data_IF_957661251914
#
_entry.id   IF_957661251914
#
_cell.length_a   1.000
_cell.length_b   1.000
_cell.length_c   1.000
_cell.angle_alpha   90.00
_cell.angle_beta   90.00
_cell.angle_gamma   90.00
#
_symmetry.space_group_name_H-M   'P 1'
#
loop_
_entity.id
_entity.type
_entity.pdbx_description
1 polymer ?
#
# COMPACT_ATOMS: atom_id res chain seq x y z
N UNK A 1 1.31 -2.57 -28.78
CA UNK A 1 0.96 -3.37 -27.69
C UNK A 1 1.29 -2.79 -26.52
N UNK A 2 0.51 -1.35 -25.93
CA UNK A 2 0.49 -0.72 -24.66
C UNK A 2 -0.52 -0.85 -23.68
N UNK A 3 -2.01 -0.65 -24.33
CA UNK A 3 -3.28 -0.84 -23.92
C UNK A 3 -3.35 -1.96 -22.92
N UNK A 4 -2.96 -2.96 -23.30
CA UNK A 4 -2.84 -3.91 -22.38
C UNK A 4 -2.43 -4.16 -20.76
N UNK A 5 -1.13 -3.67 -20.99
CA UNK A 5 -0.18 -3.42 -19.57
C UNK A 5 -0.91 -2.47 -18.92
N UNK A 6 -1.90 -1.61 -19.08
CA UNK A 6 -2.47 -0.60 -18.49
C UNK A 6 -3.67 -0.65 -17.84
N UNK A 7 -4.03 -1.61 -18.29
CA UNK A 7 -5.63 -2.32 -17.94
C UNK A 7 -5.38 -3.01 -16.81
N UNK A 8 -3.78 -4.05 -16.55
CA UNK A 8 -3.81 -5.01 -16.08
C UNK A 8 -3.19 -4.22 -14.41
N UNK A 9 -2.25 -3.14 -14.73
CA UNK A 9 -2.00 -2.39 -13.97
C UNK A 9 -3.11 -1.59 -13.06
N UNK A 10 -4.13 -1.19 -13.73
CA UNK A 10 -5.64 -0.90 -12.81
C UNK A 10 -6.32 -1.40 -12.10
N UNK A 11 -6.46 -2.81 -13.09
CA UNK A 11 -7.18 -4.12 -11.96
C UNK A 11 -6.03 -4.31 -10.65
N UNK A 12 -4.89 -4.54 -10.62
CA UNK A 12 -3.67 -4.67 -9.85
C UNK A 12 -4.22 -3.66 -8.75
N UNK A 13 -4.10 -2.02 -9.10
CA UNK A 13 -4.23 -1.10 -7.80
C UNK A 13 -5.46 -1.13 -7.45
N UNK A 14 -6.52 -1.47 -8.08
CA UNK A 14 -8.17 -1.45 -7.17
C UNK A 14 -8.00 -2.66 -6.44
N UNK A 15 -7.11 -3.61 -6.74
CA UNK A 15 -7.82 -5.42 -5.89
C UNK A 15 -6.99 -4.86 -4.71
N UNK A 16 -6.04 -4.17 -4.61
CA UNK A 16 -5.47 -3.86 -3.52
C UNK A 16 -6.04 -2.74 -2.45
N UNK A 17 -6.55 -1.76 -3.03
CA UNK A 17 -7.06 -0.70 -2.29
C UNK A 17 -8.58 -0.91 -1.94
N UNK A 18 -9.09 -1.83 -2.50
CA UNK A 18 -10.35 -2.06 -2.30
C UNK A 18 -10.16 -2.97 -0.77
N UNK A 19 -9.91 -4.37 -0.92
CA UNK A 19 -9.40 -4.60 0.39
C UNK A 19 -9.09 -3.47 1.62
N UNK A 20 -8.00 -3.14 1.50
CA UNK A 20 -7.13 -2.04 2.54
C UNK A 20 -8.44 -0.99 2.72
N UNK A 21 -8.98 -0.89 2.46
CA UNK A 21 -10.69 0.01 3.01
C UNK A 21 -11.55 -0.74 3.07
N UNK A 22 -11.82 -1.63 3.10
CA UNK A 22 -13.16 -2.64 3.46
C UNK A 22 -12.35 -3.11 5.18
N UNK A 23 -11.52 -3.55 5.15
CA UNK A 23 -10.20 -3.83 6.40
C UNK A 23 -10.35 -2.96 7.75
N UNK A 24 -9.78 -1.57 7.06
CA UNK A 24 -9.64 -0.84 7.86
C UNK A 24 -11.34 -0.11 8.39
N UNK A 25 -12.34 0.12 7.49
CA UNK A 25 -13.86 0.01 7.55
C UNK A 25 -14.30 -0.91 8.83
N UNK A 26 -13.52 -2.29 8.73
CA UNK A 26 -14.43 -3.56 10.00
C UNK A 26 -13.34 -3.25 11.23
N UNK A 27 -12.08 -2.85 11.34
CA UNK A 27 -11.06 -2.85 12.20
C UNK A 27 -11.67 -1.33 13.34
N UNK A 28 -12.26 -0.32 12.46
CA UNK A 28 -13.18 1.17 13.18
C UNK A 28 -14.30 0.29 13.73
N UNK A 29 -15.21 -0.34 13.11
CA UNK A 29 -16.79 -0.71 13.75
C UNK A 29 -16.69 -2.06 15.27
N UNK A 30 -15.47 -2.61 15.45
CA UNK A 30 -15.37 -3.31 16.30
C UNK A 30 -13.69 -3.75 16.78
N UNK A 31 -13.84 -2.87 17.95
CA UNK A 31 -12.42 -3.24 18.65
C UNK A 31 -11.72 -4.84 18.84
N UNK A 32 -12.46 -5.67 18.51
CA UNK A 32 -11.71 -6.85 18.61
C UNK A 32 -10.72 -6.82 17.20
N UNK A 33 -11.17 -6.28 16.39
CA UNK A 33 -10.53 -6.34 14.87
C UNK A 33 -9.57 -5.37 14.29
N UNK A 34 -9.18 -4.52 15.51
CA UNK A 34 -8.17 -3.47 15.36
C UNK A 34 -7.00 -3.64 14.94
N UNK A 35 -6.51 -5.14 15.39
CA UNK A 35 -5.29 -5.50 14.49
C UNK A 35 -5.25 -5.86 12.82
N UNK A 36 -6.75 -5.59 12.24
CA UNK A 36 -6.98 -5.89 10.98
C UNK A 36 -6.35 -4.68 10.47
N UNK A 37 -6.43 -3.35 11.19
CA UNK A 37 -6.17 -1.61 10.66
C UNK A 37 -4.64 -1.67 10.45
N UNK A 38 -3.73 -2.80 11.07
CA UNK A 38 -2.18 -3.08 10.49
C UNK A 38 -1.84 -3.48 9.67
N UNK A 39 -2.70 -4.63 9.36
CA UNK A 39 -3.26 -5.02 7.85
C UNK A 39 -3.46 -4.65 6.84
N UNK A 40 -4.14 -3.43 7.19
CA UNK A 40 -4.58 -2.44 5.84
C UNK A 40 -3.66 -1.19 5.52
N UNK A 41 -2.81 -0.32 6.59
CA UNK A 41 -1.70 0.14 6.31
C UNK A 41 -0.19 -0.64 5.41
N UNK A 42 -0.25 -2.38 5.97
CA UNK A 42 0.59 -2.99 5.07
C UNK A 42 0.11 -2.59 3.92
N UNK A 43 -0.77 -3.48 3.81
CA UNK A 43 -1.60 -3.41 2.06
C UNK A 43 -1.56 -2.24 1.43
N UNK A 44 -1.92 -1.09 1.99
CA UNK A 44 -1.68 0.30 1.17
C UNK A 44 -0.37 0.81 1.01
N UNK A 45 0.56 0.51 1.98
CA UNK A 45 2.11 0.72 1.79
C UNK A 45 2.88 0.28 0.84
N UNK A 46 2.35 -1.23 0.72
CA UNK A 46 3.08 -2.39 -0.30
C UNK A 46 2.46 -1.53 -1.81
N UNK A 47 1.11 -1.19 -2.19
CA UNK A 47 0.74 -0.44 -3.33
C UNK A 47 1.39 1.05 -3.63
N UNK A 48 1.81 1.80 -2.68
CA UNK A 48 2.73 2.88 -2.18
C UNK A 48 4.04 2.27 -2.61
N UNK A 49 4.43 1.37 -2.15
CA UNK A 49 6.13 0.96 -2.68
C UNK A 49 6.11 0.48 -4.05
N UNK A 50 4.96 -0.60 -5.07
CA UNK A 50 5.09 -0.69 -6.09
C UNK A 50 5.05 0.63 -7.08
N UNK A 51 3.84 1.86 -6.23
CA UNK A 51 3.90 3.04 -7.15
C UNK A 51 5.11 3.99 -7.42
N UNK A 52 6.01 3.62 -6.12
CA UNK A 52 7.10 4.59 -5.63
C UNK A 52 8.18 3.37 -7.26
N UNK A 53 8.37 2.48 -6.61
CA UNK A 53 8.91 1.32 -7.84
C UNK A 53 8.57 1.93 -9.49
N UNK A 54 7.52 1.76 -9.46
CA UNK A 54 7.20 2.17 -10.83
C UNK A 54 7.47 3.45 -11.25
N UNK A 55 7.28 4.45 -10.44
CA UNK A 55 7.84 5.49 -10.45
C UNK A 55 9.66 5.99 -10.95
N UNK A 56 10.42 4.98 -10.25
CA UNK A 56 11.51 4.97 -10.69
C UNK A 56 12.27 4.87 -12.14
N UNK A 57 11.34 3.83 -12.24
CA UNK A 57 11.54 3.18 -13.60
C UNK A 57 11.09 4.54 -14.76
N UNK A 58 10.01 4.87 -15.02
CA UNK A 58 9.77 5.63 -15.69
C UNK A 58 9.97 7.08 -15.55
N UNK A 59 10.45 8.03 -14.18
CA UNK A 59 11.23 9.33 -14.06
C UNK A 59 12.24 9.43 -12.27
N UNK A 60 13.25 8.84 -13.01
CA UNK A 60 14.46 8.70 -12.02
C UNK A 60 14.95 9.68 -10.81
N UNK A 61 14.10 10.65 -11.12
CA UNK A 61 14.80 12.43 -10.55
C UNK A 61 13.60 12.95 -9.47
N UNK A 62 12.15 12.04 -9.84
CA UNK A 62 11.30 12.06 -8.64
C UNK A 62 12.05 12.70 -7.02
N UNK A 63 12.35 13.48 -6.09
CA UNK A 63 12.01 13.53 -5.03
C UNK A 63 10.70 12.78 -4.34
N UNK A 64 9.92 13.26 -4.69
CA UNK A 64 8.77 12.71 -4.08
C UNK A 64 8.36 11.37 -3.95
N UNK A 65 8.85 10.21 -5.38
CA UNK A 65 9.25 9.16 -5.21
C UNK A 65 9.85 8.32 -3.89
N UNK A 66 11.16 8.95 -3.58
CA UNK A 66 12.12 8.23 -3.35
C UNK A 66 11.20 8.69 -1.54
N UNK A 67 10.83 10.07 -1.11
CA UNK A 67 10.10 10.25 0.21
C UNK A 67 8.93 9.09 0.09
N UNK A 68 7.97 9.00 -0.66
CA UNK A 68 6.55 7.53 -0.66
C UNK A 68 6.98 6.37 -0.57
N UNK A 69 8.17 6.03 -0.89
CA UNK A 69 8.92 4.88 -0.81
C UNK A 69 9.23 4.57 0.64
N UNK A 70 10.41 5.61 0.77
CA UNK A 70 10.88 5.41 2.05
C UNK A 70 9.75 5.48 3.29
N UNK A 71 8.51 6.12 3.40
CA UNK A 71 7.63 6.32 4.32
C UNK A 71 7.07 4.56 4.44
N UNK A 72 7.19 4.15 3.33
CA UNK A 72 5.90 3.37 2.80
C UNK A 72 6.51 2.06 3.87
N UNK A 73 8.07 2.08 3.61
CA UNK A 73 8.87 0.93 4.47
C UNK A 73 8.66 0.98 5.73
N UNK A 74 8.64 2.42 6.12
CA UNK A 74 8.60 2.62 7.56
C UNK A 74 7.40 2.31 8.13
N UNK A 75 6.12 2.75 7.49
CA UNK A 75 4.87 2.42 7.94
C UNK A 75 4.70 0.73 8.03
N UNK A 76 5.45 -0.03 6.96
CA UNK A 76 5.19 -1.54 7.21
C UNK A 76 6.00 -2.03 8.52
N UNK A 77 7.17 -1.30 8.36
CA UNK A 77 8.07 -1.91 9.63
C UNK A 77 7.22 -1.59 11.18
N UNK A 78 6.81 -0.63 10.96
CA UNK A 78 5.87 0.02 12.35
C UNK A 78 4.84 -1.24 12.38
N UNK A 79 3.94 -1.22 11.17
CA UNK A 79 2.85 -1.68 11.46
C UNK A 79 3.28 -3.07 12.04
N UNK A 80 4.07 -4.19 11.07
CA UNK A 80 4.32 -5.25 11.59
C UNK A 80 4.86 -5.61 12.92
N UNK A 81 5.29 -4.19 13.93
CA UNK A 81 6.02 -4.20 15.12
C UNK A 81 4.61 -4.44 16.19
N UNK A 82 3.55 -3.68 15.22
CA UNK A 82 2.66 -3.54 16.32
C UNK A 82 1.48 -5.01 16.20
N UNK A 83 1.72 -5.65 15.15
CA UNK A 83 1.07 -6.88 14.87
C UNK A 83 1.70 -8.28 15.78
N UNK A 84 2.99 -7.97 15.77
CA UNK A 84 3.84 -9.03 16.83
C UNK A 84 4.17 -9.13 18.36
N UNK A 85 3.68 -7.82 18.18
CA UNK A 85 3.62 -7.28 19.67
C UNK A 85 2.68 -7.77 20.77
#
# INVERSE_FOLDING_TARGET
MKRGRDTVKRKYKAMMVIPATLLAMFALMNDQYYWLLYVAFILTSLNLLMMGIQAFQENKKSPFAYCGTVLAILVIFLSLKELLN
#
